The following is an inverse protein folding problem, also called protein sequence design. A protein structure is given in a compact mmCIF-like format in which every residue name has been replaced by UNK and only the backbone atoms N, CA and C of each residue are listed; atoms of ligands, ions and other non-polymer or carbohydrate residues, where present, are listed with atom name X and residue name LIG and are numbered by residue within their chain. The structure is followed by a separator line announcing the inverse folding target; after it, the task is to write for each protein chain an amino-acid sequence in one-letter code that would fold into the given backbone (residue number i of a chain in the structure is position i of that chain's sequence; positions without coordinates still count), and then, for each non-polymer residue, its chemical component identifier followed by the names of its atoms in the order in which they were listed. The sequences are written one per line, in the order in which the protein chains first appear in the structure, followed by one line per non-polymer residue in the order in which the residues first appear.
data_IF_496560796348
#
_entry.id   IF_496560796348
#
_cell.length_a   1.000
_cell.length_b   1.000
_cell.length_c   1.000
_cell.angle_alpha   90.00
_cell.angle_beta   90.00
_cell.angle_gamma   90.00
#
_symmetry.space_group_name_H-M   'P 1'
#
loop_
_entity.id
_entity.type
_entity.pdbx_description
1 polymer ?
#
# COMPACT_ATOMS: atom_id res chain seq x y z
N UNK A 1 11.51 3.28 -3.01
CA UNK A 1 11.39 4.23 -4.08
C UNK A 1 10.37 4.84 -4.50
N UNK A 2 9.10 4.23 -4.68
CA UNK A 2 8.23 4.27 -6.00
C UNK A 2 7.02 4.78 -4.93
N UNK A 3 6.87 4.37 -4.12
CA UNK A 3 5.39 4.53 -2.82
C UNK A 3 6.36 5.65 -1.90
N UNK A 4 7.71 5.59 -1.74
CA UNK A 4 8.21 7.37 -1.13
C UNK A 4 7.81 8.22 -2.20
N UNK A 5 8.00 8.11 -3.39
CA UNK A 5 8.05 9.26 -4.18
C UNK A 5 6.59 9.77 -4.11
N UNK A 6 5.49 8.52 -4.14
CA UNK A 6 4.07 9.31 -4.13
C UNK A 6 4.07 9.65 -3.00
N UNK A 7 3.75 9.23 -1.56
CA UNK A 7 3.77 9.94 -0.69
C UNK A 7 4.58 11.06 0.08
N UNK A 8 5.47 11.24 -0.87
CA UNK A 8 6.78 12.54 -1.02
C UNK A 8 7.28 12.59 0.50
N UNK A 9 7.19 11.27 1.18
CA UNK A 9 7.91 10.79 2.42
C UNK A 9 8.74 10.00 2.46
N UNK A 10 10.15 9.62 3.20
CA UNK A 10 11.08 8.61 3.52
C UNK A 10 10.30 7.58 3.77
N UNK A 11 10.55 6.24 3.25
CA UNK A 11 10.12 5.22 4.19
C UNK A 11 11.68 4.63 4.18
N UNK A 12 11.51 4.49 5.64
CA UNK A 12 12.24 3.80 6.46
C UNK A 12 12.34 2.90 7.63
N UNK A 13 13.31 1.75 7.41
CA UNK A 13 13.18 0.59 8.96
C UNK A 13 12.27 1.60 10.26
N UNK A 14 11.71 0.85 10.47
CA UNK A 14 10.63 1.75 11.99
C UNK A 14 9.52 2.14 11.69
N UNK A 15 9.57 2.84 10.16
CA UNK A 15 8.38 4.11 10.06
C UNK A 15 7.17 3.65 10.26
N UNK A 16 6.20 4.28 10.66
CA UNK A 16 4.74 4.13 11.08
C UNK A 16 3.75 4.90 9.77
N UNK A 17 3.19 4.01 9.00
CA UNK A 17 2.39 4.93 7.78
C UNK A 17 0.85 4.76 8.51
N UNK A 18 0.27 6.03 8.56
CA UNK A 18 -1.01 6.02 9.25
C UNK A 18 -1.77 6.12 7.60
N UNK A 19 -2.47 4.49 7.48
CA UNK A 19 -3.28 4.23 6.07
C UNK A 19 -4.50 4.69 6.17
N UNK A 20 -4.90 6.05 6.23
CA UNK A 20 -5.99 7.03 6.26
C UNK A 20 -6.81 6.68 4.67
N UNK A 21 -8.22 6.96 5.15
CA UNK A 21 -9.02 7.11 3.83
C UNK A 21 -8.03 7.59 2.78
N UNK A 22 -7.49 8.97 2.78
CA UNK A 22 -7.19 9.66 1.63
C UNK A 22 -5.65 8.95 1.02
N UNK A 23 -4.68 8.49 2.39
CA UNK A 23 -3.42 7.49 1.92
C UNK A 23 -3.97 6.32 1.18
N UNK A 24 -5.21 5.83 1.38
CA UNK A 24 -5.33 4.50 0.75
C UNK A 24 -5.74 4.85 -0.21
N UNK A 25 -6.70 5.65 -0.57
CA UNK A 25 -7.15 5.88 -1.90
C UNK A 25 -5.79 6.20 -2.58
N UNK A 26 -4.72 6.51 -2.59
CA UNK A 26 -4.19 7.64 -3.25
C UNK A 26 -3.06 6.23 -4.06
N UNK A 27 -2.77 5.50 -2.92
CA UNK A 27 -2.01 4.06 -3.09
C UNK A 27 -2.85 3.03 -4.08
N UNK A 28 -3.98 2.84 -3.87
CA UNK A 28 -4.46 2.18 -4.62
C UNK A 28 -4.44 2.68 -6.09
N UNK A 29 -5.18 3.88 -6.27
CA UNK A 29 -5.13 4.91 -7.45
C UNK A 29 -3.37 4.60 -8.39
N UNK A 30 -2.77 4.84 -7.64
CA UNK A 30 -1.36 5.38 -8.02
C UNK A 30 -0.89 3.36 -8.56
N UNK A 31 -1.48 2.48 -7.90
CA UNK A 31 -1.01 1.29 -7.55
C UNK A 31 -1.72 0.17 -8.78
N UNK A 32 -3.58 0.73 -9.78
CA UNK A 32 -4.14 0.43 -10.44
C UNK A 32 -3.56 1.24 -11.39
N UNK A 33 -2.91 2.55 -12.31
CA UNK A 33 -2.05 2.92 -12.67
C UNK A 33 -0.90 2.47 -13.44
N UNK A 34 -0.34 1.58 -11.93
CA UNK A 34 0.85 0.98 -12.28
C UNK A 34 2.39 1.64 -11.91
N UNK A 35 2.02 3.27 -11.00
CA UNK A 35 3.03 3.98 -10.82
C UNK A 35 3.97 3.87 -9.71
N UNK A 36 3.32 2.55 -9.19
CA UNK A 36 4.07 1.70 -7.89
C UNK A 36 4.09 0.34 -7.76
N UNK A 37 4.97 -0.52 -9.03
CA UNK A 37 4.71 -1.65 -9.07
C UNK A 37 6.24 -2.01 -9.43
N UNK A 38 7.43 -1.75 -9.09
CA UNK A 38 9.00 -2.02 -8.50
C UNK A 38 8.84 -3.39 -8.09
N UNK A 39 8.00 -3.21 -6.89
CA UNK A 39 8.40 -4.45 -5.80
C UNK A 39 7.41 -6.16 -6.58
N UNK A 40 6.70 -5.50 -7.65
CA UNK A 40 6.04 -6.62 -8.30
C UNK A 40 7.21 -7.26 -9.40
N UNK A 41 7.86 -6.73 -9.77
CA UNK A 41 9.14 -7.26 -10.35
C UNK A 41 9.62 -8.74 -9.92
N UNK A 42 9.26 -9.91 -10.50
CA UNK A 42 9.71 -11.29 -9.79
C UNK A 42 9.05 -11.33 -9.14
N UNK A 43 7.52 -10.84 -8.47
CA UNK A 43 6.94 -11.68 -7.17
C UNK A 43 5.78 -12.50 -8.40
N UNK A 44 5.79 -13.88 -7.35
CA UNK A 44 4.83 -14.51 -8.29
C UNK A 44 3.04 -14.19 -7.67
N UNK A 45 2.86 -13.19 -7.12
CA UNK A 45 1.76 -12.85 -6.62
C UNK A 45 1.51 -11.59 -7.47
N UNK A 46 2.36 -11.28 -8.52
CA UNK A 46 2.06 -10.22 -9.23
C UNK A 46 0.36 -10.25 -10.02
N UNK A 47 0.08 -11.19 -11.00
CA UNK A 47 -1.18 -11.37 -11.13
C UNK A 47 -2.32 -11.23 -10.41
N UNK A 48 -2.11 -11.98 -8.97
CA UNK A 48 -2.68 -11.77 -8.11
C UNK A 48 -3.39 -10.33 -7.81
N UNK A 49 -2.57 -9.99 -7.46
CA UNK A 49 -2.63 -8.24 -6.53
C UNK A 49 -2.95 -7.56 -8.41
N UNK A 50 -2.52 -7.87 -9.29
CA UNK A 50 -3.42 -7.16 -10.71
C UNK A 50 -4.90 -7.31 -10.67
N UNK A 51 -4.78 -8.59 -10.26
CA UNK A 51 -6.56 -8.85 -10.34
C UNK A 51 -7.02 -8.07 -9.21
N UNK A 52 -6.77 -7.40 -7.89
CA UNK A 52 -7.55 -6.97 -7.34
C UNK A 52 -7.66 -5.85 -7.37
N UNK A 53 -6.58 -5.10 -7.98
CA UNK A 53 -6.27 -3.91 -8.66
C UNK A 53 -7.29 -2.92 -9.29
N UNK A 54 -7.35 -4.36 -10.18
CA UNK A 54 -8.30 -4.19 -11.51
C UNK A 54 -9.57 -4.08 -11.18
N UNK A 55 -9.75 -4.87 -9.89
CA UNK A 55 -11.43 -5.15 -9.75
C UNK A 55 -11.81 -3.44 -9.27
N UNK A 56 -11.10 -2.89 -8.92
CA UNK A 56 -10.74 -1.93 -8.05
C UNK A 56 -11.02 -1.54 -6.71
N UNK A 57 -10.29 -2.96 -6.21
CA UNK A 57 -10.01 -3.07 -4.84
C UNK A 57 -12.05 -3.18 -4.09
N UNK A 58 -12.81 -3.45 -5.00
CA UNK A 58 -14.12 -4.03 -4.51
C UNK A 58 -13.98 -5.41 -3.41
N UNK A 59 -14.95 -4.91 -2.14
CA UNK A 59 -15.02 -6.21 -1.46
C UNK A 59 -13.70 -6.41 -0.68
N UNK A 60 -12.81 -5.89 -0.54
CA UNK A 60 -11.31 -5.69 -0.19
C UNK A 60 -11.24 -4.98 1.26
N UNK A 61 -11.38 -5.80 2.48
CA UNK A 61 -11.28 -5.21 3.50
C UNK A 61 -9.77 -4.96 4.28
N UNK A 62 -9.45 -3.55 4.95
CA UNK A 62 -8.61 -3.44 5.14
C UNK A 62 -8.72 -2.43 6.40
N UNK A 63 -8.59 -2.76 7.74
CA UNK A 63 -9.14 -1.92 9.18
C UNK A 63 -7.34 -1.65 9.41
N UNK A 64 -7.60 -0.55 10.04
CA UNK A 64 -6.64 0.42 11.23
C UNK A 64 -6.75 -0.52 12.06
N UNK A 65 -5.79 -1.11 12.88
CA UNK A 65 -5.51 -1.42 14.08
C UNK A 65 -6.05 -0.06 15.25
N UNK A 66 -6.52 -0.50 16.19
CA UNK A 66 -7.47 0.28 17.04
C UNK A 66 -6.18 0.41 18.14
N UNK A 67 -5.50 -0.37 18.19
CA UNK A 67 -4.48 0.04 19.51
C UNK A 67 -2.92 -1.24 18.78
N UNK A 68 -1.97 0.65 17.86
CA UNK A 68 -1.00 0.27 17.75
C UNK A 68 0.22 0.88 18.62
N UNK A 69 -0.12 1.12 19.55
CA UNK A 69 0.60 1.90 21.00
C UNK A 69 1.25 0.90 21.67
N UNK A 70 0.97 -0.05 22.03
CA UNK A 70 1.56 -0.98 22.51
C UNK A 70 2.01 -2.35 22.54
N UNK A 71 3.38 -2.09 21.07
CA UNK A 71 4.38 -2.88 20.62
C UNK A 71 5.35 -2.92 21.78
N UNK A 72 5.79 -3.70 23.01
CA UNK A 72 7.33 -3.51 23.22
C UNK A 72 7.98 -3.46 22.32
N UNK A 73 9.17 -3.00 22.21
CA UNK A 73 10.15 -3.15 21.19
C UNK A 73 11.40 -3.73 21.41
#
# INVERSE_FOLDING_TARGET
DDVEALLARPIRDGVRLDLDATILMRLRQAFSAGHVRKACVGCEWNGLCGAVASGGYRDTRLQRPVDAQNCPI
#
